data_IF_773202045996
#
_entry.id   IF_773202045996
#
_cell.length_a   1.000
_cell.length_b   1.000
_cell.length_c   1.000
_cell.angle_alpha   90.00
_cell.angle_beta   90.00
_cell.angle_gamma   90.00
#
_symmetry.space_group_name_H-M   'P 1'
#
loop_
_entity.id
_entity.type
_entity.pdbx_description
1 polymer ?
#
# COMPACT_ATOMS: atom_id res chain seq x y z
N UNK A 1 10.56 14.68 14.59
CA UNK A 1 10.89 14.46 13.58
C UNK A 1 9.68 14.02 12.43
N UNK A 2 8.48 13.10 13.10
CA UNK A 2 7.73 12.63 12.67
C UNK A 2 6.25 13.50 12.01
N UNK A 3 6.04 14.64 12.74
CA UNK A 3 5.42 16.26 12.46
C UNK A 3 5.94 16.55 11.19
N UNK A 4 7.54 16.92 11.24
CA UNK A 4 7.80 17.71 10.10
C UNK A 4 8.16 16.57 8.54
N UNK A 5 8.07 14.95 8.67
CA UNK A 5 8.04 14.02 7.94
C UNK A 5 6.63 14.60 6.91
N UNK A 6 5.86 14.69 8.13
CA UNK A 6 3.91 14.60 7.46
C UNK A 6 3.91 16.09 6.82
N UNK A 7 4.39 16.65 7.19
CA UNK A 7 4.62 18.22 6.47
C UNK A 7 5.61 18.66 5.82
N UNK A 8 6.56 17.43 5.50
CA UNK A 8 7.10 17.64 4.08
C UNK A 8 6.28 16.86 3.12
N UNK A 9 5.39 15.68 3.19
CA UNK A 9 5.02 14.87 2.80
C UNK A 9 3.55 15.44 2.24
N UNK A 10 3.00 16.85 3.37
CA UNK A 10 1.74 17.43 2.69
C UNK A 10 2.37 18.36 1.66
N UNK A 11 3.41 19.35 2.12
CA UNK A 11 3.80 20.28 1.41
C UNK A 11 4.18 19.76 -0.14
N UNK A 12 4.02 18.73 -0.30
CA UNK A 12 4.88 17.93 -1.95
C UNK A 12 3.14 17.59 -2.31
N UNK A 13 2.33 17.00 -1.74
CA UNK A 13 1.12 16.49 -1.88
C UNK A 13 0.30 17.61 -2.16
N UNK A 14 0.41 18.92 -1.95
CA UNK A 14 0.02 19.86 -2.27
C UNK A 14 0.10 21.02 -3.58
N UNK A 15 1.32 20.36 -4.08
CA UNK A 15 1.92 20.66 -5.44
C UNK A 15 1.19 20.06 -6.59
N UNK A 16 0.49 18.97 -6.44
CA UNK A 16 -0.27 18.02 -7.35
C UNK A 16 -1.11 16.92 -7.00
N UNK A 17 -2.13 17.47 -6.29
CA UNK A 17 -2.96 16.49 -5.22
C UNK A 17 -3.87 15.45 -6.23
N UNK A 18 -3.87 15.84 -7.19
CA UNK A 18 -5.01 15.13 -7.92
C UNK A 18 -4.13 13.34 -8.99
N UNK A 19 -2.90 13.99 -9.43
CA UNK A 19 -1.79 13.00 -9.88
C UNK A 19 -0.83 12.76 -9.51
N UNK A 20 -0.42 13.75 -8.40
CA UNK A 20 1.15 13.19 -7.55
C UNK A 20 2.04 13.98 -8.38
N UNK A 21 2.67 13.80 -7.78
CA UNK A 21 4.66 14.53 -8.60
C UNK A 21 5.15 13.62 -8.96
N UNK A 22 4.91 12.26 -10.08
CA UNK A 22 5.68 11.58 -10.42
C UNK A 22 6.45 10.12 -9.30
N UNK A 23 6.48 8.93 -9.44
CA UNK A 23 6.92 8.08 -8.95
C UNK A 23 8.82 8.65 -8.64
N UNK A 24 8.86 8.39 -7.44
CA UNK A 24 10.29 8.03 -7.24
C UNK A 24 10.43 9.97 -7.04
N UNK A 25 9.57 10.78 -7.18
CA UNK A 25 9.75 12.25 -7.18
C UNK A 25 10.29 12.85 -5.39
N UNK A 26 10.03 12.13 -5.03
CA UNK A 26 10.42 12.25 -3.30
C UNK A 26 11.88 11.97 -3.30
N UNK A 27 12.32 10.88 -3.79
CA UNK A 27 14.09 10.49 -4.14
C UNK A 27 14.70 12.22 -4.91
N UNK A 28 13.47 12.87 -5.44
CA UNK A 28 14.61 13.90 -6.57
C UNK A 28 14.59 15.07 -5.59
N UNK A 29 13.54 15.43 -4.95
CA UNK A 29 12.97 16.06 -4.05
C UNK A 29 14.22 16.28 -2.51
N UNK A 30 14.38 15.11 -2.44
CA UNK A 30 15.33 14.64 -1.37
C UNK A 30 16.80 15.03 -1.21
N UNK A 31 17.18 14.42 -2.39
CA UNK A 31 18.52 15.49 -3.17
C UNK A 31 18.61 16.20 -4.00
N UNK A 32 17.67 17.48 -3.79
CA UNK A 32 17.56 18.66 -4.27
C UNK A 32 17.57 19.36 -2.92
N UNK A 33 17.26 19.18 -1.51
CA UNK A 33 17.14 19.86 -0.96
C UNK A 33 17.33 19.17 0.82
N UNK A 34 17.69 19.88 1.49
CA UNK A 34 18.48 19.36 2.60
C UNK A 34 17.59 18.64 3.63
N UNK A 35 16.44 17.65 3.33
CA UNK A 35 15.38 17.13 3.82
C UNK A 35 16.15 15.68 3.71
N UNK A 36 16.86 15.42 4.64
CA UNK A 36 17.42 14.31 5.41
C UNK A 36 16.41 13.41 6.22
N UNK A 37 15.42 14.07 6.42
CA UNK A 37 14.30 13.80 7.13
C UNK A 37 13.28 12.72 6.60
N UNK A 38 12.65 12.83 5.68
CA UNK A 38 12.08 12.17 5.04
C UNK A 38 12.57 10.72 4.73
N UNK A 39 13.97 10.52 4.85
CA UNK A 39 14.30 8.75 5.26
C UNK A 39 13.63 7.96 6.04
N UNK A 40 12.80 8.41 7.19
CA UNK A 40 11.80 8.42 7.88
C UNK A 40 10.32 8.08 7.30
N UNK A 41 10.18 8.13 5.69
CA UNK A 41 8.79 8.19 5.52
C UNK A 41 8.54 6.78 6.07
N UNK A 42 7.59 6.37 7.36
CA UNK A 42 7.46 5.33 8.18
C UNK A 42 6.10 4.83 7.89
N UNK A 43 5.18 5.23 6.55
CA UNK A 43 3.89 5.39 6.25
C UNK A 43 3.94 5.32 5.23
N UNK A 44 2.94 3.99 3.74
CA UNK A 44 3.05 4.16 2.86
C UNK A 44 2.17 5.01 2.52
N UNK A 45 1.17 5.58 3.12
CA UNK A 45 0.29 7.05 3.10
C UNK A 45 1.17 8.38 2.34
N UNK A 46 2.67 8.42 3.08
CA UNK A 46 3.58 9.30 3.14
C UNK A 46 4.27 9.21 1.84
N UNK A 47 4.05 8.34 0.99
CA UNK A 47 4.94 7.57 -0.15
C UNK A 47 3.95 7.86 -1.10
N UNK A 48 2.50 7.16 -1.29
CA UNK A 48 1.50 7.06 -1.46
C UNK A 48 0.85 8.71 -2.25
N UNK A 49 0.11 9.40 -1.21
CA UNK A 49 -0.17 10.39 -1.58
C UNK A 49 1.07 11.64 -2.56
N UNK A 50 2.14 12.07 -2.30
CA UNK A 50 3.18 13.06 -2.72
C UNK A 50 3.55 12.24 -4.04
N UNK A 51 4.00 11.03 -4.46
CA UNK A 51 4.37 10.50 -5.52
C UNK A 51 2.88 10.26 -6.63
N UNK A 52 2.06 10.09 -6.31
CA UNK A 52 0.75 9.54 -7.06
C UNK A 52 -0.65 10.03 -6.64
N UNK A 53 -0.62 10.95 -5.98
CA UNK A 53 -1.69 11.70 -5.55
C UNK A 53 -2.88 11.36 -5.45
N UNK A 54 -4.15 11.59 -5.08
CA UNK A 54 -5.30 11.00 -5.03
C UNK A 54 -6.19 9.53 -5.89
N UNK A 55 -5.41 9.66 -7.30
CA UNK A 55 -5.41 8.82 -7.96
C UNK A 55 -4.85 7.46 -7.71
N UNK A 56 -3.12 7.74 -6.74
CA UNK A 56 -2.55 6.50 -6.40
C UNK A 56 -3.74 5.81 -5.10
N UNK A 57 -4.28 6.97 -4.69
CA UNK A 57 -5.26 5.97 -3.48
C UNK A 57 -6.09 5.50 -4.00
N UNK A 58 -7.15 5.64 -5.13
CA UNK A 58 -8.43 4.83 -5.43
C UNK A 58 -7.51 3.35 -6.44
N UNK A 59 -6.83 3.73 -7.00
CA UNK A 59 -5.64 2.39 -7.54
C UNK A 59 -5.46 1.31 -5.81
N UNK A 60 -4.97 1.95 -4.84
CA UNK A 60 -4.37 1.13 -4.41
C UNK A 60 -5.63 0.93 -3.48
N UNK A 61 -6.68 1.54 -3.09
CA UNK A 61 -8.06 0.35 -2.69
C UNK A 61 -8.75 -0.12 -3.55
N UNK A 62 -8.60 0.07 -4.84
CA UNK A 62 -9.18 -0.97 -5.94
C UNK A 62 -7.93 -1.83 -5.99
N UNK A 63 -6.92 -2.36 -5.56
CA UNK A 63 -6.09 -3.24 -5.84
C UNK A 63 -6.69 -3.91 -4.13
N UNK A 64 -7.02 -4.16 -2.95
CA UNK A 64 -7.41 -4.80 -2.20
C UNK A 64 -8.67 -5.09 -2.37
N UNK A 65 -10.01 -4.70 -2.55
CA UNK A 65 -11.16 -4.90 -3.32
C UNK A 65 -11.23 -6.00 -4.63
N UNK A 66 -9.64 -5.91 -5.54
CA UNK A 66 -9.53 -6.69 -6.22
C UNK A 66 -9.21 -8.50 -6.04
N UNK A 67 -8.15 -8.00 -4.71
CA UNK A 67 -7.68 -8.92 -4.23
C UNK A 67 -8.94 -9.62 -3.43
N UNK A 68 -9.48 -9.02 -2.48
CA UNK A 68 -10.93 -9.51 -1.96
C UNK A 68 -11.76 -10.64 -2.58
N UNK A 69 -12.41 -9.59 -3.95
CA UNK A 69 -13.23 -10.57 -4.91
C UNK A 69 -12.57 -11.76 -5.30
N UNK A 70 -11.02 -11.29 -5.64
CA UNK A 70 -10.56 -12.99 -6.11
C UNK A 70 -10.08 -14.04 -4.87
N UNK A 71 -10.44 -13.64 -3.76
CA UNK A 71 -9.94 -14.83 -2.55
C UNK A 71 -11.26 -14.80 -2.08
N UNK A 72 -12.49 -14.12 -2.17
CA UNK A 72 -13.81 -14.72 -1.51
C UNK A 72 -14.21 -15.90 -2.17
N UNK A 73 -13.94 -16.77 -3.00
CA UNK A 73 -14.42 -17.86 -3.69
C UNK A 73 -14.00 -19.20 -2.83
N UNK A 74 -12.50 -18.75 -2.72
CA UNK A 74 -11.61 -19.80 -1.91
C UNK A 74 -11.56 -19.71 -0.30
N UNK A 75 -11.90 -18.52 0.12
CA UNK A 75 -11.82 -18.21 1.79
C UNK A 75 -13.31 -17.65 2.27
N UNK A 76 -13.51 -18.24 3.38
CA UNK A 76 -14.49 -17.22 4.64
C UNK A 76 -14.15 -16.23 4.40
N UNK A 77 -15.45 -15.88 4.43
CA UNK A 77 -15.54 -13.75 4.65
C UNK A 77 -14.92 -12.83 6.06
N UNK A 78 -15.19 -13.53 6.69
CA UNK A 78 -14.45 -13.21 8.18
C UNK A 78 -12.73 -13.23 7.80
N UNK A 79 -11.98 -14.15 8.06
CA UNK A 79 -10.41 -14.20 7.99
C UNK A 79 -10.03 -13.43 6.96
N UNK A 80 -10.98 -13.08 5.88
CA UNK A 80 -10.56 -12.74 4.71
C UNK A 80 -10.25 -10.95 4.92
N UNK A 81 -12.00 -10.50 5.22
CA UNK A 81 -11.46 -9.60 5.97
C UNK A 81 -10.51 -8.83 6.89
N UNK A 82 -10.34 -9.98 7.87
CA UNK A 82 -9.15 -9.61 9.09
C UNK A 82 -8.08 -9.94 8.26
N UNK A 83 -7.20 -10.44 7.68
CA UNK A 83 -6.44 -10.36 7.07
C UNK A 83 -5.98 -9.15 6.09
N UNK A 84 -6.95 -9.18 4.88
CA UNK A 84 -6.50 -7.60 4.20
C UNK A 84 -6.26 -6.54 4.98
N UNK A 85 -7.63 -6.26 6.21
CA UNK A 85 -7.65 -5.69 7.19
C UNK A 85 -6.51 -5.34 7.58
N UNK A 86 -5.56 -6.98 8.15
CA UNK A 86 -4.27 -6.24 8.81
C UNK A 86 -3.15 -6.19 8.27
N UNK A 87 -3.52 -6.50 6.97
CA UNK A 87 -2.66 -5.73 5.91
C UNK A 87 -2.66 -4.40 5.83
N UNK A 88 -3.43 -3.59 5.16
CA UNK A 88 -3.97 -2.47 5.93
C UNK A 88 -3.54 -1.87 6.66
N UNK A 89 -3.83 -1.89 8.28
CA UNK A 89 -3.19 -1.27 9.37
C UNK A 89 -1.71 -1.48 9.22
N UNK A 90 -1.13 -2.56 8.91
CA UNK A 90 0.41 -2.92 9.61
C UNK A 90 1.40 -1.65 8.02
N UNK A 91 0.20 -1.38 7.28
CA UNK A 91 0.88 -0.78 6.01
C UNK A 91 0.90 0.70 6.34
N UNK A 92 -0.34 1.56 7.10
CA UNK A 92 -0.63 2.21 7.75
C UNK A 92 0.46 3.04 9.19
N UNK A 93 0.77 1.99 9.70
CA UNK A 93 1.69 1.49 10.50
C UNK A 93 3.31 2.08 10.65
N UNK A 94 3.65 0.93 9.74
CA UNK A 94 5.19 0.53 9.59
C UNK A 94 5.49 1.19 7.86
N UNK A 95 4.66 1.47 6.81
CA UNK A 95 5.50 2.24 5.42
C UNK A 95 6.26 1.08 5.05
N UNK A 96 6.06 -0.38 5.42
CA UNK A 96 6.96 -1.33 4.68
C UNK A 96 6.08 -1.92 3.71
N UNK A 97 5.81 -1.41 2.18
CA UNK A 97 5.55 -1.81 1.69
C UNK A 97 6.07 -3.59 0.76
N UNK A 98 6.39 -4.15 1.68
CA UNK A 98 7.19 -5.35 1.03
C UNK A 98 5.73 -6.13 0.36
N UNK A 99 5.64 -5.71 -0.88
CA UNK A 99 4.99 -6.44 -2.13
C UNK A 99 5.43 -8.31 -2.07
N UNK A 100 6.82 -8.39 -1.91
CA UNK A 100 6.66 -9.54 -2.06
C UNK A 100 6.80 -10.55 -0.97
N UNK A 101 6.62 -10.06 -0.09
CA UNK A 101 6.16 -10.85 1.27
C UNK A 101 3.94 -11.04 1.43
N UNK A 102 3.89 -9.76 1.18
CA UNK A 102 2.26 -9.92 1.24
C UNK A 102 1.84 -11.11 0.01
N UNK A 103 2.17 -10.38 -0.86
CA UNK A 103 1.77 -10.92 -2.40
C UNK A 103 2.01 -12.21 -2.42
N UNK A 104 3.52 -13.11 -1.98
CA UNK A 104 3.24 -14.24 -1.54
C UNK A 104 2.43 -15.05 -0.78
N UNK A 105 2.29 -14.64 0.08
CA UNK A 105 1.42 -14.94 1.30
C UNK A 105 -0.27 -14.99 0.51
N UNK A 106 -0.67 -14.39 -0.36
CA UNK A 106 -1.66 -13.73 -0.94
C UNK A 106 -1.67 -15.31 -2.03
N UNK A 107 -0.63 -15.31 -2.87
CA UNK A 107 -0.47 -16.17 -3.97
C UNK A 107 -0.75 -17.88 -3.17
N UNK A 108 -0.07 -18.04 -2.53
CA UNK A 108 -0.15 -19.28 -1.37
C UNK A 108 -1.92 -19.30 -0.66
N UNK A 109 -2.18 -18.52 -0.56
CA UNK A 109 -3.84 -18.66 0.21
C UNK A 109 -4.57 -18.94 -1.10
N UNK A 110 -4.29 -17.95 -2.43
CA UNK A 110 -4.73 -18.76 -3.26
C UNK A 110 -4.97 -20.13 -4.17
N UNK A 111 -3.73 -20.48 -3.97
CA UNK A 111 -3.34 -22.53 -3.96
C UNK A 111 -3.80 -23.23 -3.07
N UNK A 112 -3.89 -22.77 -1.93
CA UNK A 112 -4.42 -23.62 -1.24
C UNK A 112 -5.91 -23.83 -1.26
N UNK A 113 -6.48 -22.81 -1.54
CA UNK A 113 -8.27 -22.40 -2.26
C UNK A 113 -8.19 -23.64 -3.24
N UNK A 114 -7.22 -23.20 -4.28
CA UNK A 114 -7.99 -24.16 -5.30
C UNK A 114 -7.38 -25.61 -5.62
N UNK A 115 -6.45 -26.11 -4.88
CA UNK A 115 -6.43 -27.24 -4.33
C UNK A 115 -7.48 -28.11 -3.33
N UNK A 116 -7.53 -27.25 -2.52
CA UNK A 116 -8.99 -27.85 -2.04
C UNK A 116 -10.28 -27.55 -2.63
N UNK A 117 -10.52 -26.93 -3.72
CA UNK A 117 -11.76 -26.85 -4.65
C UNK A 117 -11.65 -28.22 -5.53
N UNK A 118 -10.18 -28.54 -6.23
CA UNK A 118 -10.38 -29.45 -6.77
C UNK A 118 -10.22 -30.64 -6.39
N UNK A 119 -9.58 -31.14 -4.68
CA UNK A 119 -9.85 -32.24 -4.27
C UNK A 119 -11.16 -32.91 -3.62
N UNK A 120 -12.22 -31.64 -3.59
CA UNK A 120 -13.29 -31.84 -3.16
C UNK A 120 -14.67 -32.02 -4.99
N UNK A 121 -13.51 -31.80 -5.91
CA UNK A 121 -14.45 -32.63 -7.30
C UNK A 121 -14.19 -34.42 -7.47
#
# INVERSE_FOLDING_TARGET
MRTRQFEVGLSLFERSPLVGNGIGSIAVFMKGGNNADLLGAESSWLKILPERGLVGVIVYLYLYFTMYRKLLPYMSKRPLICFLGGILAMETATGFLNMVIYGSIVIVLYMIGNLHKTAKL
#
